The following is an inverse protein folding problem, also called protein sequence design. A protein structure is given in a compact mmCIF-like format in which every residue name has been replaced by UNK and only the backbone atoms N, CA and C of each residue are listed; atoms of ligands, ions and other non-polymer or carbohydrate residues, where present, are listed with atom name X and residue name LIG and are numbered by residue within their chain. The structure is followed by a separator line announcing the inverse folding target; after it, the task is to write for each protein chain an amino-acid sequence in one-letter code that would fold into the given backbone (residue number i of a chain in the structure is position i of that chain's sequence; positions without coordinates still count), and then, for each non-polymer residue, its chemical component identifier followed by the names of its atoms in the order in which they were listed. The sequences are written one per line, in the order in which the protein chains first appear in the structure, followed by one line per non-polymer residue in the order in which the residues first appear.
data_IF_823788284594
#
_entry.id   IF_823788284594
#
_cell.length_a   1.000
_cell.length_b   1.000
_cell.length_c   1.000
_cell.angle_alpha   90.00
_cell.angle_beta   90.00
_cell.angle_gamma   90.00
#
_symmetry.space_group_name_H-M   'P 1'
#
loop_
_entity.id
_entity.type
_entity.pdbx_description
1 polymer ?
#
# COMPACT_ATOMS: atom_id res chain seq x y z
N UNK A 1 -8.95 12.85 32.84
CA UNK A 1 -9.93 12.58 32.24
C UNK A 1 -9.32 12.80 30.68
N UNK A 2 -8.76 12.01 30.31
CA UNK A 2 -7.85 11.84 29.18
C UNK A 2 -8.88 11.46 27.83
N UNK A 3 -8.96 12.54 26.75
CA UNK A 3 -9.87 12.44 25.93
C UNK A 3 -9.93 10.90 25.16
N UNK A 4 -11.53 10.64 24.07
CA UNK A 4 -11.30 9.39 23.36
C UNK A 4 -9.81 9.57 22.77
N UNK A 5 -9.02 8.44 22.25
CA UNK A 5 -8.12 8.26 21.62
C UNK A 5 -8.47 9.21 20.14
N UNK A 6 -7.50 10.14 19.96
CA UNK A 6 -7.95 10.63 18.28
C UNK A 6 -7.49 9.70 17.70
N UNK A 7 -8.17 9.30 17.11
CA UNK A 7 -8.35 8.58 15.55
C UNK A 7 -7.40 8.55 15.09
N UNK A 8 -6.07 8.70 14.60
CA UNK A 8 -5.12 8.71 14.21
C UNK A 8 -5.28 8.38 12.50
N UNK A 9 -4.90 9.78 12.03
CA UNK A 9 -5.32 10.02 10.88
C UNK A 9 -4.20 9.02 9.81
N UNK A 10 -5.09 8.07 8.88
CA UNK A 10 -4.59 6.58 8.19
C UNK A 10 -3.53 7.41 7.68
N UNK A 11 -1.69 6.70 7.31
CA UNK A 11 -0.92 7.05 6.79
C UNK A 11 -1.55 6.31 5.29
N UNK A 12 -2.18 5.73 4.53
CA UNK A 12 -2.18 5.08 3.70
C UNK A 12 -4.03 4.90 3.51
N UNK A 13 -4.38 4.89 2.12
CA UNK A 13 -5.59 4.42 2.03
C UNK A 13 -5.68 3.13 0.83
N UNK A 14 -6.43 1.84 1.47
CA UNK A 14 -6.90 1.03 1.25
C UNK A 14 -8.24 0.89 0.56
N UNK A 15 -9.02 0.79 0.06
CA UNK A 15 -10.56 1.14 -0.72
C UNK A 15 -11.37 -0.46 -0.74
N UNK A 16 -10.35 -1.29 -1.64
CA UNK A 16 -11.25 -2.86 -1.44
C UNK A 16 -10.34 -3.97 -0.48
N UNK A 17 -10.94 -5.07 -0.02
CA UNK A 17 -10.03 -5.76 0.60
C UNK A 17 -9.55 -6.53 -0.43
N UNK A 18 -9.34 -6.70 -1.73
CA UNK A 18 -8.65 -7.43 -2.70
C UNK A 18 -7.52 -6.72 -2.83
N UNK A 19 -7.52 -5.20 -2.75
CA UNK A 19 -6.40 -4.11 -3.22
C UNK A 19 -5.22 -4.57 -2.79
N UNK A 20 -3.97 -5.39 -3.75
CA UNK A 20 -2.51 -5.56 -3.48
C UNK A 20 -1.82 -4.22 -3.51
N UNK A 21 -2.32 -3.04 -3.31
CA UNK A 21 -1.62 -1.77 -2.94
C UNK A 21 -2.58 -0.77 -2.63
N UNK A 22 -2.15 0.37 -1.43
CA UNK A 22 -2.51 1.14 -0.85
C UNK A 22 -1.60 2.14 -1.57
N UNK A 23 -2.51 3.58 -1.12
CA UNK A 23 -2.02 4.53 -1.73
C UNK A 23 -1.46 5.50 -0.13
N UNK A 24 -0.68 5.89 -0.55
CA UNK A 24 -0.06 7.14 0.60
C UNK A 24 -0.73 8.64 0.56
N UNK A 25 -1.25 8.61 2.13
CA UNK A 25 -2.01 10.10 2.24
C UNK A 25 -1.26 10.39 2.38
N UNK A 26 -0.07 10.22 2.97
CA UNK A 26 1.65 11.62 3.60
C UNK A 26 2.94 10.48 3.05
N UNK A 27 3.81 11.07 2.93
CA UNK A 27 5.01 10.84 2.65
C UNK A 27 5.26 9.74 3.35
N UNK A 28 5.87 8.32 3.51
CA UNK A 28 6.70 7.77 3.77
C UNK A 28 7.37 7.26 4.01
N UNK A 29 8.40 7.48 4.99
CA UNK A 29 10.13 7.03 5.14
C UNK A 29 10.37 6.04 4.99
N UNK A 30 11.59 5.54 4.63
CA UNK A 30 12.08 4.55 4.54
C UNK A 30 12.44 4.17 5.83
N UNK A 31 11.97 2.68 6.41
CA UNK A 31 11.86 1.83 7.94
C UNK A 31 10.60 2.74 8.53
N UNK A 32 9.66 3.81 8.33
CA UNK A 32 8.54 3.47 9.05
C UNK A 32 7.35 2.61 8.62
N UNK A 33 6.60 1.91 9.74
CA UNK A 33 5.35 1.48 9.35
C UNK A 33 4.33 1.78 9.49
N UNK A 34 3.30 1.54 8.55
CA UNK A 34 2.37 2.18 8.20
C UNK A 34 1.07 1.00 8.76
N UNK A 35 0.10 1.60 9.61
CA UNK A 35 -1.00 0.62 9.59
C UNK A 35 -1.89 0.62 8.35
N UNK A 36 -2.83 -0.66 7.75
CA UNK A 36 -3.25 -0.90 6.46
C UNK A 36 -4.64 -1.77 7.19
N UNK A 37 -5.64 -0.45 6.88
CA UNK A 37 -7.13 -1.09 7.34
C UNK A 37 -7.55 -1.84 6.28
N UNK A 38 -7.53 -3.40 6.34
CA UNK A 38 -8.28 -4.47 5.16
C UNK A 38 -9.31 -4.95 5.48
N UNK A 39 -10.79 -4.13 5.33
CA UNK A 39 -11.87 -4.59 6.01
C UNK A 39 -11.78 -4.68 7.36
N UNK A 40 -11.95 -5.76 8.27
CA UNK A 40 -12.38 -5.61 9.36
C UNK A 40 -10.92 -5.85 10.12
N UNK A 41 -9.63 -6.17 9.65
CA UNK A 41 -8.32 -6.81 9.62
C UNK A 41 -7.62 -5.29 9.66
N UNK A 42 -6.55 -5.22 10.38
CA UNK A 42 -5.09 -4.29 10.50
C UNK A 42 -4.26 -4.65 10.03
N UNK A 43 -3.56 -4.56 9.53
CA UNK A 43 -2.01 -5.07 8.69
C UNK A 43 -0.97 -3.89 8.33
N UNK A 44 0.11 -4.77 9.31
CA UNK A 44 1.25 -3.82 9.48
C UNK A 44 1.99 -3.86 8.36
N UNK A 45 2.46 -2.86 7.72
CA UNK A 45 3.54 -2.65 6.59
C UNK A 45 4.71 -1.90 6.48
N UNK A 46 6.11 -2.10 6.57
CA UNK A 46 7.21 -1.55 6.64
C UNK A 46 7.62 -0.77 5.24
N UNK A 47 7.58 0.53 5.08
CA UNK A 47 8.23 1.14 4.04
C UNK A 47 9.90 0.28 3.49
N UNK A 48 10.14 -0.02 2.66
CA UNK A 48 11.29 -0.52 2.28
C UNK A 48 11.98 0.61 2.03
N UNK A 49 11.87 1.42 1.01
CA UNK A 49 11.99 3.18 0.06
C UNK A 49 11.11 4.06 0.80
N UNK A 50 11.64 5.69 0.33
CA UNK A 50 10.58 6.47 0.15
C UNK A 50 9.04 6.36 -0.72
N UNK A 51 8.10 6.25 0.47
CA UNK A 51 6.78 6.32 -1.02
C UNK A 51 6.47 7.48 -0.47
N UNK A 52 6.47 8.22 -1.38
CA UNK A 52 5.85 10.04 -1.89
C UNK A 52 4.31 9.82 -1.65
N UNK A 53 3.28 10.99 -1.03
CA UNK A 53 2.49 11.29 -1.16
C UNK A 53 1.67 11.02 -2.75
N UNK A 54 0.38 10.07 -2.63
CA UNK A 54 -0.08 9.81 -3.76
C UNK A 54 0.69 8.51 -4.63
N UNK A 55 1.34 8.26 -4.34
CA UNK A 55 2.53 6.99 -4.89
C UNK A 55 1.59 5.62 -4.13
N UNK A 56 1.83 4.47 -4.61
CA UNK A 56 1.25 3.23 -3.55
C UNK A 56 2.22 2.58 -2.81
N UNK A 57 2.07 1.75 -2.13
CA UNK A 57 2.74 0.65 -1.12
C UNK A 57 1.94 -0.27 -1.76
N UNK A 58 3.09 -1.48 -1.63
CA UNK A 58 2.39 -3.11 -1.20
C UNK A 58 2.39 -3.55 -0.45
N UNK A 59 0.50 -4.04 -0.47
CA UNK A 59 0.13 -4.74 1.40
C UNK A 59 -0.02 -5.81 1.14
N UNK A 60 0.58 -6.71 0.26
CA UNK A 60 0.41 -8.14 -0.43
C UNK A 60 2.21 -8.29 -0.75
N UNK A 61 2.18 -9.98 -0.94
CA UNK A 61 3.40 -9.86 -2.25
C UNK A 61 2.79 -10.65 -3.07
N UNK A 62 3.42 -9.74 -4.08
CA UNK A 62 2.85 -10.29 -5.71
C UNK A 62 4.57 -10.72 -6.50
N UNK A 63 4.03 -12.28 -7.41
CA UNK A 63 5.23 -12.27 -8.35
C UNK A 63 5.41 -11.34 -9.88
N UNK A 64 6.12 -11.56 -10.54
CA UNK A 64 6.16 -11.19 -11.72
C UNK A 64 5.46 -11.93 -12.82
N UNK A 65 4.05 -10.98 -13.38
CA UNK A 65 3.25 -10.70 -14.00
C UNK A 65 2.20 -10.83 -13.23
N UNK A 66 1.97 -11.15 -11.72
CA UNK A 66 0.49 -10.95 -11.24
C UNK A 66 -0.11 -9.33 -11.07
N UNK A 67 -1.42 -9.68 -11.01
CA UNK A 67 -2.44 -8.51 -11.20
C UNK A 67 -1.51 -7.56 -9.78
N UNK A 68 -1.75 -6.52 -10.11
CA UNK A 68 -1.99 -5.11 -9.25
C UNK A 68 -3.25 -4.75 -8.99
N UNK A 69 -3.97 -4.47 -8.13
CA UNK A 69 -5.27 -4.46 -7.58
C UNK A 69 -5.49 -3.42 -6.93
N UNK A 70 -6.41 -1.93 -7.83
CA UNK A 70 -6.66 -1.09 -6.53
C UNK A 70 -8.33 -0.61 -6.90
N UNK A 71 -8.90 -0.62 -6.00
CA UNK A 71 -10.14 -0.41 -6.05
C UNK A 71 -11.05 -1.13 -6.67
N UNK A 72 -10.20 -2.51 -6.19
CA UNK A 72 -10.98 -3.82 -6.45
C UNK A 72 -10.72 -4.19 -7.97
N UNK A 73 -10.16 -3.87 -8.54
CA UNK A 73 -9.66 -3.66 -9.98
C UNK A 73 -8.47 -3.72 -10.56
N UNK A 74 -8.10 -4.61 -11.43
CA UNK A 74 -6.93 -4.66 -12.11
C UNK A 74 -6.26 -3.58 -12.60
N UNK A 75 -5.11 -2.61 -12.28
CA UNK A 75 -5.05 -1.57 -12.82
C UNK A 75 -3.06 -1.53 -13.54
N UNK A 76 -3.35 -3.01 -13.50
CA UNK A 76 -1.95 -3.27 -14.12
C UNK A 76 -0.97 -4.88 -13.86
N UNK A 77 0.48 -4.90 -14.53
CA UNK A 77 0.89 -6.32 -13.75
C UNK A 77 2.34 -5.96 -13.42
N UNK A 78 2.39 -6.69 -12.07
CA UNK A 78 4.23 -6.39 -11.17
C UNK A 78 4.98 -6.96 -12.74
N UNK A 79 5.96 -6.21 -12.71
CA UNK A 79 7.55 -6.52 -14.15
C UNK A 79 8.38 -7.56 -13.62
N UNK A 80 8.44 -7.25 -12.41
CA UNK A 80 8.96 -8.19 -11.20
C UNK A 80 8.52 -8.70 -9.53
N UNK A 81 9.20 -9.41 -9.09
CA UNK A 81 8.46 -9.66 -7.61
C UNK A 81 8.37 -8.50 -6.74
N UNK A 82 7.22 -8.25 -6.14
CA UNK A 82 6.66 -7.17 -5.49
C UNK A 82 6.38 -7.20 -3.75
N UNK A 83 7.49 -7.05 -2.78
CA UNK A 83 7.28 -7.22 -1.73
C UNK A 83 5.97 -6.41 -1.10
N UNK A 84 5.26 -6.63 0.09
CA UNK A 84 4.67 -5.78 1.56
C UNK A 84 5.87 -5.00 2.02
N UNK A 85 5.47 -3.62 1.50
CA UNK A 85 5.98 -2.19 1.39
C UNK A 85 7.01 -1.39 0.87
N UNK A 86 7.43 -2.22 -0.42
CA UNK A 86 7.59 -1.92 -1.64
C UNK A 86 7.13 -0.77 -2.41
N UNK A 87 7.45 0.34 -2.90
CA UNK A 87 7.11 1.12 -3.78
C UNK A 87 6.26 0.52 -4.83
N UNK A 88 5.02 1.05 -5.39
CA UNK A 88 4.27 0.38 -6.35
C UNK A 88 4.35 1.70 -7.54
N UNK A 89 5.22 1.59 -8.42
CA UNK A 89 4.62 2.55 -9.96
C UNK A 89 5.26 1.96 -11.26
N UNK A 90 5.81 2.98 -11.67
CA UNK A 90 5.69 2.50 -13.64
C UNK A 90 7.14 1.58 -13.40
N UNK A 91 8.00 2.00 -12.62
CA UNK A 91 9.59 1.22 -12.56
C UNK A 91 9.19 -0.57 -12.34
N UNK A 92 8.44 -0.71 -11.53
CA UNK A 92 7.90 -2.43 -11.08
C UNK A 92 6.16 -2.99 -11.78
N UNK A 93 5.44 -1.90 -12.77
CA UNK A 93 3.94 -2.24 -13.01
C UNK A 93 4.08 -1.56 -14.38
N UNK A 94 3.54 -2.61 -15.40
CA UNK A 94 2.91 -2.16 -16.47
C UNK A 94 1.71 -1.90 -17.00
N UNK A 95 1.18 -1.32 -17.26
CA UNK A 95 -0.78 -1.10 -17.57
C UNK A 95 -0.89 -1.71 -19.13
N UNK A 96 -1.01 -2.87 -19.58
CA UNK A 96 -1.07 -3.40 -20.81
C UNK A 96 -2.93 -3.69 -21.00
#
# INVERSE_FOLDING_TARGET
MAGPPSAARPSVLLLDARDTAAVALTPIQPGAAVEVRRGDETVRVVAETLIPFGHKIAVAPMGAGDPVVKYGEVIGYATAGIRPGQHVHVHNVRSD
#
